data_IF_957945465653
#
_entry.id   IF_957945465653
#
_cell.length_a   1.000
_cell.length_b   1.000
_cell.length_c   1.000
_cell.angle_alpha   90.00
_cell.angle_beta   90.00
_cell.angle_gamma   90.00
#
_symmetry.space_group_name_H-M   'P 1'
#
loop_
_entity.id
_entity.type
_entity.pdbx_description
1 polymer ?
#
# COMPACT_ATOMS: atom_id res chain seq x y z
N UNK A 1 -3.72 3.69 6.61
CA UNK A 1 -4.59 3.93 7.80
C UNK A 1 -4.18 5.05 7.46
N UNK A 2 -4.51 6.23 8.66
CA UNK A 2 -4.06 7.78 8.51
C UNK A 2 -2.73 8.26 8.72
N UNK A 3 -2.32 7.18 9.98
CA UNK A 3 -1.09 7.13 10.15
C UNK A 3 -0.48 5.44 10.36
N UNK A 4 0.85 5.95 10.46
CA UNK A 4 1.94 4.54 10.78
C UNK A 4 1.48 3.87 12.07
N UNK A 5 1.62 2.55 11.92
CA UNK A 5 1.10 1.73 12.80
C UNK A 5 -0.51 2.14 13.98
N UNK A 6 -1.16 2.28 13.21
CA UNK A 6 -2.68 3.18 13.63
C UNK A 6 -3.86 2.60 12.76
N UNK A 7 -4.58 2.05 13.45
CA UNK A 7 -5.86 1.30 13.10
C UNK A 7 -7.05 2.45 12.46
N UNK A 8 -6.83 3.45 12.72
CA UNK A 8 -7.65 4.80 12.36
C UNK A 8 -7.91 5.16 11.04
N UNK A 9 -9.57 4.49 10.62
CA UNK A 9 -9.71 4.55 8.92
C UNK A 9 -9.90 6.12 8.81
N UNK A 10 -10.24 6.98 9.46
CA UNK A 10 -11.13 8.44 9.62
C UNK A 10 -9.92 9.48 8.80
N UNK A 11 -10.02 9.91 7.83
CA UNK A 11 -9.57 11.27 6.60
C UNK A 11 -7.89 10.19 6.54
N UNK A 12 -8.41 9.35 6.27
CA UNK A 12 -6.83 8.52 5.41
C UNK A 12 -6.45 9.26 4.15
N UNK A 13 -5.37 9.65 3.82
CA UNK A 13 -5.17 10.10 2.49
C UNK A 13 -4.89 8.35 1.93
N UNK A 14 -4.67 7.17 2.51
CA UNK A 14 -4.71 6.42 1.75
C UNK A 14 -6.03 5.27 1.11
N UNK A 15 -7.18 6.26 1.75
CA UNK A 15 -8.51 5.95 1.35
C UNK A 15 -8.83 6.47 0.48
N UNK A 16 -8.32 8.16 0.20
CA UNK A 16 -8.60 8.65 -0.89
C UNK A 16 -7.85 8.28 -1.81
N UNK A 17 -6.67 7.96 -1.87
CA UNK A 17 -6.13 7.38 -2.73
C UNK A 17 -6.57 6.45 -3.70
N UNK A 18 -7.28 5.65 -2.55
CA UNK A 18 -7.56 3.94 -3.37
C UNK A 18 -9.04 4.70 -4.27
N UNK A 19 -10.14 5.48 -3.52
CA UNK A 19 -10.87 6.09 -4.64
C UNK A 19 -10.15 6.29 -5.75
N UNK A 20 -9.77 7.17 -5.72
CA UNK A 20 -9.13 7.74 -7.52
C UNK A 20 -8.12 7.02 -8.19
N UNK A 21 -7.78 5.92 -7.37
CA UNK A 21 -6.80 4.46 -8.32
C UNK A 21 -8.22 3.71 -8.68
N UNK A 22 -9.17 3.49 -7.76
CA UNK A 22 -10.11 2.76 -8.35
C UNK A 22 -11.07 3.05 -9.79
N UNK A 23 -11.23 4.46 -10.21
CA UNK A 23 -11.70 5.35 -11.14
C UNK A 23 -10.71 4.98 -12.17
N UNK A 24 -9.13 5.20 -11.61
CA UNK A 24 -8.35 5.25 -13.14
C UNK A 24 -7.41 3.85 -13.72
N UNK A 25 -7.54 3.02 -12.31
CA UNK A 25 -6.88 1.17 -12.73
C UNK A 25 -8.06 0.02 -13.04
N UNK A 26 -7.56 -0.74 -13.71
CA UNK A 26 -8.50 -1.92 -13.40
C UNK A 26 -8.81 -2.41 -12.44
N UNK A 27 -8.30 -2.92 -11.56
CA UNK A 27 -8.05 -3.57 -10.54
C UNK A 27 -7.33 -2.45 -9.19
N UNK A 28 -7.74 -2.89 -7.81
CA UNK A 28 -7.30 -2.08 -6.78
C UNK A 28 -7.28 -2.91 -5.49
N UNK A 29 -5.87 -3.05 -5.11
CA UNK A 29 -5.90 -4.30 -4.01
C UNK A 29 -5.46 -3.53 -3.01
N UNK A 30 -6.17 -3.86 -2.01
CA UNK A 30 -5.54 -3.02 -0.37
C UNK A 30 -4.78 -4.00 0.63
N UNK A 31 -4.22 -3.81 1.28
CA UNK A 31 -3.22 -4.54 2.24
C UNK A 31 -3.16 -3.56 4.10
N UNK A 32 -3.29 -3.76 4.97
CA UNK A 32 -3.30 -3.08 5.73
C UNK A 32 -3.26 -4.18 6.91
N UNK A 33 -2.16 -4.09 7.49
CA UNK A 33 -1.68 -5.42 8.74
C UNK A 33 -2.63 -5.11 10.05
N UNK A 34 -3.49 -3.39 10.28
CA UNK A 34 -4.31 -3.55 11.29
C UNK A 34 -5.71 -3.40 10.82
N UNK A 35 -6.08 -3.74 10.04
CA UNK A 35 -7.58 -3.20 9.34
C UNK A 35 -8.21 -4.65 8.67
N UNK A 36 -9.33 -4.93 9.74
CA UNK A 36 -9.81 -6.27 9.32
C UNK A 36 -10.86 -6.03 8.70
N UNK A 37 -10.48 -5.19 7.32
CA UNK A 37 -11.58 -5.56 6.39
C UNK A 37 -11.70 -6.84 5.25
N UNK A 38 -12.82 -7.24 5.31
CA UNK A 38 -12.91 -8.84 4.17
C UNK A 38 -12.69 -8.44 2.52
N UNK A 39 -12.73 -7.22 2.63
CA UNK A 39 -12.30 -6.72 0.79
C UNK A 39 -10.95 -6.46 0.49
N UNK A 40 -9.79 -6.29 2.11
CA UNK A 40 -8.55 -6.32 1.44
C UNK A 40 -7.71 -7.57 1.54
N UNK A 41 -6.79 -7.58 0.68
CA UNK A 41 -6.14 -8.62 0.61
C UNK A 41 -5.32 -9.43 1.93
N UNK A 42 -5.37 -10.65 2.24
CA UNK A 42 -4.44 -11.36 3.45
C UNK A 42 -3.20 -11.07 3.62
N UNK A 43 -2.47 -10.74 2.68
CA UNK A 43 -1.19 -10.60 2.92
C UNK A 43 -0.38 -9.91 1.88
N UNK A 44 1.14 -9.06 2.58
CA UNK A 44 1.30 -8.17 0.96
C UNK A 44 1.96 -8.64 0.22
N UNK A 45 2.32 -9.86 0.48
CA UNK A 45 2.93 -10.60 -0.72
C UNK A 45 2.22 -11.20 -1.66
N UNK A 46 0.67 -11.18 -1.42
CA UNK A 46 -0.17 -11.39 -2.79
C UNK A 46 -0.73 -9.97 -3.49
N UNK A 47 -0.63 -8.93 -2.48
CA UNK A 47 -0.90 -7.76 -3.08
C UNK A 47 0.03 -7.50 -3.80
N UNK A 48 1.86 -7.86 -3.83
CA UNK A 48 2.98 -7.07 -4.47
C UNK A 48 2.70 -8.37 -6.19
N UNK A 49 2.34 -9.49 -6.01
CA UNK A 49 2.34 -10.47 -6.69
C UNK A 49 1.51 -10.11 -8.19
N UNK A 50 0.35 -9.49 -6.98
CA UNK A 50 -1.01 -9.28 -8.05
C UNK A 50 -1.29 -7.96 -8.50
N UNK A 51 -0.48 -6.91 -8.17
CA UNK A 51 -0.25 -5.51 -8.68
C UNK A 51 0.91 -5.41 -9.45
N UNK A 52 0.65 -4.38 -11.16
CA UNK A 52 1.85 -3.68 -11.62
C UNK A 52 2.57 -2.66 -10.85
N UNK A 53 2.19 -2.17 -10.12
CA UNK A 53 2.58 -0.81 -9.10
C UNK A 53 2.19 -1.18 -7.89
N UNK A 54 3.00 -0.71 -7.06
CA UNK A 54 2.97 -1.04 -5.43
C UNK A 54 2.46 0.73 -4.98
N UNK A 55 2.20 1.31 -4.18
CA UNK A 55 2.36 2.24 -3.66
C UNK A 55 1.93 2.50 -1.91
N UNK A 56 2.77 2.05 -1.56
CA UNK A 56 3.26 2.79 0.42
C UNK A 56 2.35 3.85 0.69
N UNK A 57 1.02 3.82 0.99
CA UNK A 57 -0.02 4.21 1.43
C UNK A 57 0.21 5.12 2.89
N UNK A 58 1.14 4.19 3.50
CA UNK A 58 1.31 3.78 5.20
C UNK A 58 2.50 3.30 5.55
N UNK A 59 3.51 4.35 6.40
CA UNK A 59 4.81 3.59 6.63
C UNK A 59 4.60 2.51 7.96
N UNK A 60 4.09 1.49 7.64
CA UNK A 60 3.54 0.62 8.69
C UNK A 60 5.46 -0.03 8.83
N UNK A 61 5.70 -0.30 10.71
CA UNK A 61 7.26 -0.88 10.65
C UNK A 61 7.34 -2.10 9.85
N UNK A 62 5.63 -3.50 9.39
CA UNK A 62 5.70 -4.55 9.33
C UNK A 62 6.33 -4.51 7.44
N UNK A 63 5.91 -3.34 6.88
CA UNK A 63 6.04 -3.12 5.60
C UNK A 63 7.99 -3.02 5.51
N UNK A 64 8.85 -2.40 6.41
CA UNK A 64 10.20 -2.49 6.30
C UNK A 64 11.29 -3.90 5.73
N UNK A 65 10.05 -4.81 5.53
CA UNK A 65 11.43 -6.01 5.20
C UNK A 65 10.18 -6.27 3.77
N UNK A 66 9.72 -6.05 3.46
CA UNK A 66 9.32 -6.77 2.18
C UNK A 66 10.22 -6.19 0.97
N UNK A 67 9.88 -6.94 -0.11
CA UNK A 67 10.65 -6.92 -1.22
C UNK A 67 9.59 -7.11 -2.61
N UNK A 68 10.24 -5.99 -3.17
CA UNK A 68 9.45 -5.42 -4.71
C UNK A 68 9.82 -6.01 -5.62
N UNK A 69 10.87 -7.47 -5.83
CA UNK A 69 11.27 -8.06 -7.03
C UNK A 69 10.48 -8.04 -8.44
N UNK A 70 10.81 -7.12 -9.52
CA UNK A 70 9.95 -7.08 -10.15
C UNK A 70 8.49 -5.87 -10.26
N UNK A 71 8.53 -5.00 -9.66
CA UNK A 71 7.41 -4.26 -9.41
C UNK A 71 7.51 -2.54 -9.51
N UNK A 72 7.43 -2.09 -9.95
CA UNK A 72 7.30 -0.57 -10.18
C UNK A 72 6.66 -0.16 -8.51
N UNK A 73 7.56 0.81 -7.89
CA UNK A 73 7.09 1.36 -6.07
C UNK A 73 7.06 2.73 -6.37
N UNK A 74 6.01 2.99 -5.55
CA UNK A 74 5.98 4.84 -5.15
C UNK A 74 5.62 4.32 -3.74
N UNK A 75 6.71 4.74 -3.14
CA UNK A 75 7.18 5.41 -1.51
C UNK A 75 7.03 6.41 -1.37
N UNK A 76 5.90 7.06 -0.99
CA UNK A 76 5.36 8.22 -0.46
C UNK A 76 6.21 8.43 0.74
N UNK A 77 6.55 7.72 1.45
CA UNK A 77 6.89 7.74 2.89
C UNK A 77 8.89 7.63 2.99
N UNK A 78 8.80 7.40 1.79
CA UNK A 78 10.93 7.26 2.05
C UNK A 78 10.94 6.28 3.43
N UNK A 79 9.79 5.08 2.57
CA UNK A 79 10.10 4.15 3.94
C UNK A 79 11.80 2.91 4.47
N UNK A 80 12.43 3.29 3.08
CA UNK A 80 13.37 2.07 1.77
C UNK A 80 14.16 3.38 1.69
N UNK A 81 14.82 4.48 1.74
CA UNK A 81 15.48 5.83 1.30
C UNK A 81 15.45 5.87 0.37
N UNK A 82 14.44 5.55 -0.88
CA UNK A 82 15.20 5.48 -2.26
C UNK A 82 13.24 6.35 -2.87
N UNK A 83 12.83 7.14 -2.39
CA UNK A 83 11.25 6.82 -2.87
C UNK A 83 10.55 6.60 -3.95
N UNK A 84 10.35 7.00 -5.15
CA UNK A 84 10.18 6.27 -5.82
C UNK A 84 11.17 5.34 -6.45
N UNK A 85 10.67 3.98 -6.90
CA UNK A 85 11.42 2.75 -7.50
C UNK A 85 10.86 2.85 -8.71
N UNK A 86 11.06 2.72 -9.69
CA UNK A 86 11.33 2.19 -11.04
C UNK A 86 12.26 0.99 -11.19
N UNK A 87 12.05 0.03 -12.40
CA UNK A 87 12.25 -1.41 -12.30
C UNK A 87 12.19 -2.30 -13.51
#
# INVERSE_FOLDING_TARGET
AFKGDSDDPRDSLSYKLKKLLEIEAQEVFCHDVYIKDKRFVKSPQELIRRSDIVIIGTPHTAYRKLTFKGKNVVDMWDLYGKGVMFK
#
